data_IF_971481552356
#
_entry.id   IF_971481552356
#
_cell.length_a   1.000
_cell.length_b   1.000
_cell.length_c   1.000
_cell.angle_alpha   90.00
_cell.angle_beta   90.00
_cell.angle_gamma   90.00
#
_symmetry.space_group_name_H-M   'P 1'
#
loop_
_entity.id
_entity.type
_entity.pdbx_description
1 polymer ?
#
# COMPACT_ATOMS: atom_id res chain seq x y z
N UNK A 1 16.45 45.54 -33.92
CA UNK A 1 17.08 44.70 -34.75
C UNK A 1 17.40 43.23 -34.09
N UNK A 2 16.64 42.53 -33.72
CA UNK A 2 16.95 40.91 -33.15
C UNK A 2 17.83 40.16 -34.29
N UNK A 3 18.93 39.64 -33.59
CA UNK A 3 19.69 38.79 -34.11
C UNK A 3 19.50 37.15 -34.28
N UNK A 4 19.04 36.59 -35.28
CA UNK A 4 18.65 35.15 -35.47
C UNK A 4 19.46 34.35 -35.23
N UNK A 5 19.93 33.30 -34.35
CA UNK A 5 20.75 32.16 -34.02
C UNK A 5 20.39 30.53 -34.58
N UNK A 6 20.89 30.64 -35.33
CA UNK A 6 20.64 29.67 -36.39
C UNK A 6 21.06 28.22 -35.33
N UNK A 7 20.16 27.37 -35.22
CA UNK A 7 20.92 26.19 -35.05
C UNK A 7 21.25 25.19 -35.69
N UNK A 8 22.01 24.66 -36.12
CA UNK A 8 22.45 23.60 -36.48
C UNK A 8 23.08 22.54 -35.94
N UNK A 9 22.52 21.61 -35.20
CA UNK A 9 23.37 20.51 -34.44
C UNK A 9 22.59 19.09 -35.03
N UNK A 10 23.66 18.61 -36.07
CA UNK A 10 23.44 16.84 -35.97
C UNK A 10 22.89 16.22 -35.53
N UNK A 11 22.08 15.14 -35.27
CA UNK A 11 21.33 14.48 -34.03
C UNK A 11 22.68 13.02 -33.89
N UNK A 12 23.30 13.44 -32.57
CA UNK A 12 24.41 12.14 -32.98
C UNK A 12 23.42 10.88 -32.47
N UNK A 13 24.37 10.11 -33.56
CA UNK A 13 23.98 8.45 -33.55
C UNK A 13 24.79 7.72 -32.60
N UNK A 14 23.95 7.61 -31.48
CA UNK A 14 24.57 6.44 -30.44
C UNK A 14 24.87 5.22 -31.02
N UNK A 15 25.92 4.61 -30.85
CA UNK A 15 26.16 3.02 -31.58
C UNK A 15 25.79 1.98 -30.69
N UNK A 16 24.59 1.30 -31.39
CA UNK A 16 24.10 0.08 -31.30
C UNK A 16 24.71 -0.75 -30.64
N UNK A 17 24.80 -1.22 -29.67
CA UNK A 17 25.43 -2.79 -29.86
C UNK A 17 25.18 -3.81 -29.88
N UNK A 18 25.44 -4.82 -31.29
CA UNK A 18 25.01 -5.97 -31.29
C UNK A 18 25.67 -7.06 -30.79
N UNK A 19 25.37 -7.81 -29.94
CA UNK A 19 26.05 -9.23 -29.36
C UNK A 19 25.40 -9.53 -27.84
N UNK A 20 24.14 -9.93 -28.05
CA UNK A 20 23.49 -10.93 -27.27
C UNK A 20 22.82 -11.92 -27.90
N UNK A 21 23.44 -13.19 -27.92
CA UNK A 21 23.41 -14.44 -27.98
C UNK A 21 22.35 -14.99 -27.22
N UNK A 22 21.06 -15.89 -28.46
CA UNK A 22 19.87 -15.81 -27.67
C UNK A 22 20.24 -16.75 -26.69
N UNK A 23 20.12 -17.74 -25.23
CA UNK A 23 20.15 -18.52 -24.87
C UNK A 23 19.74 -19.85 -25.49
N UNK A 24 19.68 -21.01 -25.62
CA UNK A 24 19.82 -22.02 -25.93
C UNK A 24 18.02 -22.54 -25.03
N UNK A 25 16.90 -22.72 -26.18
CA UNK A 25 15.28 -22.83 -25.75
C UNK A 25 15.81 -24.58 -25.15
N UNK A 26 15.62 -24.62 -23.93
CA UNK A 26 15.56 -26.23 -22.92
C UNK A 26 14.24 -27.26 -24.13
N UNK A 27 14.17 -27.75 -25.09
CA UNK A 27 12.97 -28.67 -24.83
C UNK A 27 12.72 -29.36 -24.11
N UNK A 28 11.09 -29.46 -23.55
CA UNK A 28 10.76 -30.20 -22.75
C UNK A 28 10.89 -31.55 -22.86
N UNK A 29 11.75 -32.16 -21.71
CA UNK A 29 11.62 -34.18 -21.62
C UNK A 29 10.55 -34.82 -21.64
N UNK A 30 10.96 -35.43 -22.57
CA UNK A 30 9.26 -36.80 -22.40
C UNK A 30 10.00 -37.54 -21.39
N UNK A 31 8.93 -38.35 -20.66
CA UNK A 31 8.76 -39.38 -19.31
C UNK A 31 7.70 -40.38 -20.49
N UNK A 32 8.57 -41.34 -21.09
CA UNK A 32 8.00 -42.63 -20.74
C UNK A 32 7.09 -43.13 -19.73
N UNK A 33 5.42 -43.33 -20.07
CA UNK A 33 4.74 -43.85 -19.04
C UNK A 33 5.02 -45.67 -18.87
N UNK A 34 5.39 -46.12 -17.79
CA UNK A 34 5.26 -47.33 -17.02
C UNK A 34 4.20 -48.15 -16.95
N UNK A 35 4.42 -49.41 -17.45
CA UNK A 35 2.97 -49.77 -17.88
C UNK A 35 1.88 -50.05 -16.27
N UNK A 36 0.34 -50.21 -16.20
CA UNK A 36 0.06 -50.80 -15.19
C UNK A 36 -0.08 -52.44 -15.26
N UNK A 37 0.24 -52.93 -13.73
CA UNK A 37 0.04 -53.78 -13.40
C UNK A 37 -1.67 -53.53 -12.65
N UNK A 38 -2.88 -55.05 -12.96
CA UNK A 38 -4.02 -54.71 -12.21
C UNK A 38 -3.90 -55.95 -11.21
N UNK A 39 -4.95 -55.01 -9.97
CA UNK A 39 -4.93 -56.56 -9.00
C UNK A 39 -4.43 -56.86 -7.60
N UNK A 40 -5.13 -56.14 -6.57
CA UNK A 40 -5.58 -56.66 -5.53
C UNK A 40 -6.28 -56.31 -4.91
N UNK A 41 -7.43 -56.88 -4.16
CA UNK A 41 -8.30 -56.20 -3.46
C UNK A 41 -8.12 -56.19 -1.98
N UNK A 42 -7.98 -55.21 -1.21
CA UNK A 42 -8.01 -55.79 0.11
C UNK A 42 -8.90 -54.40 0.74
N UNK A 43 -10.34 -54.65 1.09
CA UNK A 43 -10.78 -53.77 1.92
C UNK A 43 -10.26 -53.97 3.69
N UNK A 44 -9.30 -52.08 3.74
CA UNK A 44 -9.27 -52.44 4.92
C UNK A 44 -10.23 -50.51 5.52
N UNK A 45 -10.73 -50.19 6.43
CA UNK A 45 -11.65 -49.45 6.42
C UNK A 45 -10.97 -48.42 6.78
N UNK A 46 -11.14 -46.36 6.81
CA UNK A 46 -10.62 -46.00 6.79
C UNK A 46 -10.16 -45.30 7.88
N UNK A 47 -8.57 -45.59 8.30
CA UNK A 47 -7.68 -45.11 9.50
C UNK A 47 -8.18 -43.59 9.35
N UNK A 48 -8.73 -42.93 10.39
CA UNK A 48 -8.72 -41.31 10.17
C UNK A 48 -7.51 -40.73 10.63
N UNK A 49 -7.13 -40.28 9.77
CA UNK A 49 -5.72 -39.52 9.24
C UNK A 49 -5.58 -38.27 10.36
N UNK A 50 -5.34 -38.38 11.99
CA UNK A 50 -5.11 -37.72 12.49
C UNK A 50 -4.01 -36.98 11.80
N UNK A 51 -4.45 -35.19 11.44
CA UNK A 51 -3.74 -34.17 11.09
C UNK A 51 -2.32 -33.74 11.85
N UNK A 52 -1.06 -34.25 11.05
CA UNK A 52 -0.09 -34.15 12.07
C UNK A 52 0.24 -32.27 11.49
N UNK A 53 0.30 -31.63 12.84
CA UNK A 53 0.26 -30.58 13.13
C UNK A 53 1.95 -30.38 12.45
N UNK A 54 2.12 -29.09 10.95
CA UNK A 54 3.32 -28.79 10.65
C UNK A 54 3.72 -28.34 12.16
N UNK A 55 5.21 -28.92 12.41
CA UNK A 55 5.98 -28.02 13.57
C UNK A 55 6.15 -26.83 13.28
N UNK A 56 6.59 -25.60 13.88
CA UNK A 56 6.42 -23.90 13.70
C UNK A 56 7.98 -24.16 12.92
N UNK A 57 8.75 -25.19 12.77
CA UNK A 57 10.17 -25.09 11.90
C UNK A 57 10.16 -25.35 9.94
N UNK A 58 8.70 -26.15 9.85
CA UNK A 58 8.43 -26.40 8.65
C UNK A 58 7.57 -25.41 8.46
N UNK A 59 6.99 -24.47 9.04
CA UNK A 59 6.27 -23.40 8.48
C UNK A 59 6.57 -22.38 8.14
N UNK A 60 7.84 -21.99 9.09
CA UNK A 60 9.39 -21.76 8.84
C UNK A 60 10.06 -21.20 7.39
N UNK A 61 9.81 -22.63 7.47
CA UNK A 61 11.15 -23.24 5.80
C UNK A 61 10.04 -23.03 4.67
N UNK A 62 8.19 -23.06 4.58
CA UNK A 62 7.66 -22.89 3.80
C UNK A 62 7.19 -21.42 3.00
N UNK A 63 7.21 -20.43 4.65
CA UNK A 63 7.03 -19.18 4.25
C UNK A 63 7.57 -18.17 4.76
N UNK A 64 8.65 -18.64 4.84
CA UNK A 64 9.42 -17.66 6.19
C UNK A 64 9.08 -16.72 7.10
N UNK A 65 8.02 -17.02 7.75
CA UNK A 65 7.88 -16.30 9.01
C UNK A 65 7.30 -17.34 10.16
N UNK A 66 7.33 -17.07 11.37
CA UNK A 66 6.90 -17.73 12.28
C UNK A 66 5.16 -17.27 12.31
N UNK A 67 4.64 -18.37 13.20
CA UNK A 67 2.94 -18.32 13.12
C UNK A 67 3.35 -16.89 13.70
N UNK A 68 1.91 -15.91 13.81
CA UNK A 68 1.90 -15.40 15.28
C UNK A 68 0.92 -16.26 16.48
N UNK A 69 1.53 -15.62 17.44
CA UNK A 69 0.00 -16.11 18.88
C UNK A 69 -1.07 -15.51 18.56
N UNK A 70 -2.16 -16.57 18.11
CA UNK A 70 -3.66 -16.10 18.41
C UNK A 70 -3.84 -15.75 19.39
N UNK A 71 -3.92 -14.07 19.55
CA UNK A 71 -4.54 -13.60 20.55
C UNK A 71 -6.01 -12.85 20.02
N UNK A 72 -6.29 -13.48 21.03
CA UNK A 72 -8.03 -12.85 20.89
C UNK A 72 -8.49 -11.05 20.96
N UNK A 73 -8.64 -10.70 19.94
CA UNK A 73 -8.43 -8.83 19.53
C UNK A 73 -9.58 -8.37 19.17
N UNK A 74 -10.29 -7.52 19.89
CA UNK A 74 -11.59 -6.75 18.70
C UNK A 74 -10.89 -5.81 17.82
N UNK A 75 -9.48 -5.69 18.16
CA UNK A 75 -8.98 -4.36 16.94
C UNK A 75 -8.75 -5.35 15.99
N UNK A 76 -8.49 -5.43 14.34
CA UNK A 76 -8.28 -5.85 12.87
C UNK A 76 -6.80 -5.08 12.97
N UNK A 77 -5.65 -5.51 12.43
CA UNK A 77 -4.74 -4.77 12.42
C UNK A 77 -4.33 -5.26 10.43
N UNK A 78 -4.28 -4.15 9.53
CA UNK A 78 -4.06 -4.50 7.99
C UNK A 78 -2.45 -3.36 8.32
N UNK A 79 -1.35 -4.18 7.52
CA UNK A 79 -0.28 -3.74 6.91
C UNK A 79 -0.71 -3.59 5.14
N UNK A 80 0.24 -2.25 5.41
CA UNK A 80 0.26 -2.04 3.71
C UNK A 80 2.25 -1.61 3.59
N UNK A 81 2.42 -2.40 2.97
CA UNK A 81 4.01 -2.56 3.05
C UNK A 81 4.32 -2.73 1.27
N UNK A 82 5.94 -2.09 1.21
CA UNK A 82 6.14 -2.01 -0.19
C UNK A 82 5.71 -1.16 -1.38
N UNK A 83 5.23 -1.67 -2.83
CA UNK A 83 4.38 -1.04 -3.34
C UNK A 83 3.60 -0.78 -3.63
N UNK A 84 2.27 -0.11 -3.59
CA UNK A 84 1.03 -0.57 -3.89
C UNK A 84 0.60 -0.86 -5.06
N UNK A 85 0.48 -1.87 -5.46
CA UNK A 85 -0.19 -2.42 -6.47
C UNK A 85 -1.49 -2.13 -6.97
N UNK A 86 -1.88 -1.64 -8.10
CA UNK A 86 -3.30 -1.24 -8.83
C UNK A 86 -3.39 -2.72 -10.38
N UNK A 87 -4.07 -1.98 -11.15
CA UNK A 87 -4.46 -2.94 -12.48
C UNK A 87 -3.21 -3.76 -13.25
N UNK A 88 -2.28 -3.28 -12.98
CA UNK A 88 -0.76 -3.63 -13.61
C UNK A 88 -0.21 -4.63 -12.50
N UNK A 89 0.48 -5.65 -12.65
CA UNK A 89 0.86 -6.79 -11.88
C UNK A 89 2.37 -6.48 -12.27
N UNK A 90 2.40 -6.36 -10.67
CA UNK A 90 4.06 -6.31 -10.77
C UNK A 90 5.31 -7.43 -10.85
N UNK A 91 6.09 -7.27 -11.26
CA UNK A 91 7.03 -8.67 -11.06
C UNK A 91 7.31 -9.09 -9.57
N UNK A 92 7.01 -11.07 -9.54
CA UNK A 92 7.09 -10.94 -8.04
C UNK A 92 8.13 -11.39 -7.15
N UNK A 93 8.84 -10.41 -7.70
CA UNK A 93 10.04 -10.43 -6.93
C UNK A 93 10.03 -8.81 -6.26
N UNK A 94 8.98 -8.35 -6.36
CA UNK A 94 8.86 -6.62 -5.37
C UNK A 94 7.74 -7.11 -4.67
N UNK A 95 8.13 -6.69 -3.59
CA UNK A 95 7.09 -6.71 -2.60
C UNK A 95 5.82 -5.44 -2.14
N UNK A 96 4.89 -6.20 -2.45
CA UNK A 96 3.60 -5.12 -3.01
C UNK A 96 2.80 -5.59 -2.12
N UNK A 97 1.75 -4.37 -2.21
CA UNK A 97 0.12 -4.39 -1.20
C UNK A 97 -0.87 -4.48 -2.01
N UNK A 98 -1.49 -5.43 -2.73
CA UNK A 98 -2.83 -5.15 -3.72
C UNK A 98 -3.76 -5.01 -3.38
N UNK A 99 -4.38 -3.88 -3.95
CA UNK A 99 -5.66 -3.06 -3.34
C UNK A 99 -6.68 -3.62 -3.54
N UNK A 100 -6.87 -5.31 -3.95
CA UNK A 100 -7.89 -6.27 -3.93
C UNK A 100 -7.93 -7.03 -3.38
N UNK A 101 -6.95 -7.34 -2.77
CA UNK A 101 -7.25 -8.35 -1.67
C UNK A 101 -7.18 -7.45 -0.16
N UNK A 102 -6.85 -5.75 -0.01
CA UNK A 102 -7.27 -5.01 1.05
C UNK A 102 -8.78 -4.80 0.83
N UNK A 103 -9.37 -4.50 -0.07
CA UNK A 103 -10.93 -3.90 -0.30
C UNK A 103 -11.69 -4.82 0.05
N UNK A 104 -11.81 -5.84 -0.06
CA UNK A 104 -12.45 -7.03 0.97
C UNK A 104 -12.50 -7.67 2.18
N UNK A 105 -11.15 -7.04 2.94
CA UNK A 105 -10.56 -7.19 3.97
C UNK A 105 -11.54 -5.92 4.88
N UNK A 106 -11.19 -4.78 4.01
CA UNK A 106 -12.06 -3.85 5.00
C UNK A 106 -13.36 -3.80 5.22
N UNK A 107 -14.13 -4.33 3.95
CA UNK A 107 -15.47 -4.80 3.84
C UNK A 107 -16.16 -5.90 4.96
N UNK A 108 -15.21 -6.86 4.88
CA UNK A 108 -15.12 -8.36 6.19
C UNK A 108 -15.51 -7.28 7.27
N UNK A 109 -14.13 -6.79 8.12
CA UNK A 109 -13.89 -5.72 8.60
C UNK A 109 -15.39 -5.04 9.24
N UNK A 110 -16.15 -4.13 8.51
CA UNK A 110 -16.63 -3.45 8.75
C UNK A 110 -18.59 -4.14 9.26
N UNK A 111 -18.35 -5.02 8.33
CA UNK A 111 -19.46 -6.37 8.92
C UNK A 111 -19.30 -7.11 9.72
N UNK A 112 -17.85 -6.93 10.71
CA UNK A 112 -17.69 -8.20 11.42
C UNK A 112 -18.33 -7.63 12.56
N UNK A 113 -19.29 -8.25 13.98
CA UNK A 113 -19.91 -7.52 15.20
C UNK A 113 -18.34 -8.03 15.86
N UNK A 114 -17.17 -8.70 15.79
CA UNK A 114 -16.05 -9.20 16.79
C UNK A 114 -15.27 -8.01 16.25
N UNK A 115 -15.00 -7.41 15.45
CA UNK A 115 -14.47 -6.39 14.90
C UNK A 115 -14.88 -4.93 15.45
N UNK A 116 -14.01 -4.05 16.65
CA UNK A 116 -14.94 -2.83 17.12
C UNK A 116 -13.36 -1.61 16.39
N UNK A 117 -12.62 -2.07 16.15
CA UNK A 117 -11.46 -0.97 15.35
C UNK A 117 -10.82 -1.39 14.50
N UNK A 118 -9.78 -0.81 13.58
CA UNK A 118 -8.75 -0.92 12.72
C UNK A 118 -7.48 -0.46 13.27
N UNK A 119 -6.67 -0.72 12.85
CA UNK A 119 -5.40 -0.02 12.58
C UNK A 119 -4.50 -0.44 11.43
N UNK A 120 -4.09 0.55 10.66
CA UNK A 120 -3.39 0.32 9.36
C UNK A 120 -2.01 0.16 10.06
N UNK A 121 -0.75 -0.07 9.86
CA UNK A 121 0.41 -0.29 9.52
C UNK A 121 1.07 0.02 8.18
N UNK A 122 1.66 1.69 8.48
CA UNK A 122 2.22 1.64 6.73
C UNK A 122 3.85 1.29 6.57
N UNK A 123 4.47 0.55 5.64
CA UNK A 123 5.88 1.62 5.36
C UNK A 123 6.17 0.77 3.98
N UNK A 124 5.34 1.92 3.08
CA UNK A 124 4.97 2.00 2.24
C UNK A 124 6.33 3.08 1.17
N UNK A 125 6.28 2.95 -0.20
CA UNK A 125 6.87 3.81 -0.73
C UNK A 125 6.01 3.88 -2.19
N UNK A 126 4.75 4.24 -1.72
CA UNK A 126 3.47 4.54 -2.47
C UNK A 126 3.69 3.51 -3.83
N UNK A 127 2.71 3.87 -5.19
CA UNK A 127 2.20 2.71 -6.22
C UNK A 127 1.67 3.35 -7.07
N UNK A 128 0.47 2.97 -7.28
CA UNK A 128 -0.59 3.21 -7.90
C UNK A 128 -1.54 4.29 -7.34
N UNK A 129 -1.95 5.62 -8.15
CA UNK A 129 -2.59 6.27 -7.55
C UNK A 129 -4.46 6.12 -7.67
N UNK A 130 -4.94 5.12 -8.41
CA UNK A 130 -6.31 4.38 -7.94
C UNK A 130 -6.22 3.84 -7.17
N UNK A 131 -5.49 2.78 -6.95
CA UNK A 131 -5.43 2.17 -6.05
C UNK A 131 -5.08 2.02 -4.62
N UNK A 132 -4.57 3.51 -4.35
CA UNK A 132 -3.90 3.77 -3.00
C UNK A 132 -5.54 4.96 -2.84
N UNK A 133 -6.03 5.59 -3.70
CA UNK A 133 -6.87 6.76 -3.23
C UNK A 133 -8.00 5.45 -3.11
N UNK A 134 -8.67 4.60 -3.62
CA UNK A 134 -9.37 3.47 -3.19
C UNK A 134 -9.57 2.61 -1.83
N UNK A 135 -8.11 2.62 -1.68
CA UNK A 135 -7.83 2.03 -0.13
C UNK A 135 -8.34 2.91 0.98
N UNK A 136 -7.99 4.52 0.57
CA UNK A 136 -7.48 5.52 1.27
C UNK A 136 -9.19 6.06 1.90
N UNK A 137 -10.11 6.17 0.63
CA UNK A 137 -11.65 6.20 0.84
C UNK A 137 -12.26 5.23 1.50
N UNK A 138 -11.65 3.69 1.14
CA UNK A 138 -12.42 2.83 2.20
C UNK A 138 -12.01 2.51 3.47
N UNK A 139 -10.96 3.13 3.92
CA UNK A 139 -11.07 3.25 5.50
C UNK A 139 -11.54 4.52 5.82
N UNK A 140 -11.44 5.34 5.48
CA UNK A 140 -12.23 6.89 5.76
C UNK A 140 -13.79 6.75 5.98
N UNK A 141 -14.51 5.85 5.38
CA UNK A 141 -16.12 5.51 5.28
C UNK A 141 -16.40 4.53 6.13
N UNK A 142 -15.79 3.78 6.64
CA UNK A 142 -15.63 2.64 7.93
C UNK A 142 -16.30 3.50 8.87
N UNK A 143 -17.59 2.88 9.54
CA UNK A 143 -18.40 3.41 10.71
C UNK A 143 -17.69 2.69 11.77
N UNK A 144 -16.39 2.37 11.80
CA UNK A 144 -15.26 1.47 13.31
C UNK A 144 -14.11 2.52 13.51
N UNK A 145 -13.86 3.05 14.44
CA UNK A 145 -12.66 3.50 14.76
C UNK A 145 -11.36 3.22 14.23
N UNK A 146 -11.04 3.48 13.50
CA UNK A 146 -9.37 3.63 12.89
C UNK A 146 -8.55 4.66 13.19
N UNK A 147 -7.12 4.11 12.97
CA UNK A 147 -5.84 4.81 13.27
C UNK A 147 -4.85 4.29 12.49
N UNK A 148 -4.43 4.71 11.82
CA UNK A 148 -3.10 4.72 11.39
C UNK A 148 -1.64 4.83 12.02
N UNK A 149 -0.39 4.39 11.84
CA UNK A 149 0.83 4.51 12.60
C UNK A 149 1.92 4.16 11.02
N UNK A 150 2.70 5.38 10.50
CA UNK A 150 3.65 4.94 9.63
C UNK A 150 4.47 4.69 10.49
N UNK A 151 5.28 3.47 10.39
CA UNK A 151 6.76 2.86 11.11
C UNK A 151 7.77 3.01 10.22
N UNK A 152 7.74 3.08 8.74
CA UNK A 152 8.86 3.31 7.95
C UNK A 152 8.75 4.65 7.09
N UNK A 153 7.81 4.25 5.75
CA UNK A 153 7.82 4.95 5.04
C UNK A 153 6.17 5.28 4.47
N UNK A 154 5.62 6.38 4.34
CA UNK A 154 4.27 6.75 3.70
C UNK A 154 4.20 7.69 2.78
N UNK A 155 4.84 7.37 1.59
CA UNK A 155 5.37 8.17 0.62
C UNK A 155 4.55 8.25 -0.21
N UNK A 156 3.96 9.41 -1.08
CA UNK A 156 3.41 9.08 -2.36
C UNK A 156 2.25 8.93 -2.18
N UNK A 157 1.70 8.26 -2.60
CA UNK A 157 -0.41 7.42 -2.76
C UNK A 157 -0.30 7.04 -1.41
N UNK A 158 1.07 6.75 -0.78
CA UNK A 158 0.24 6.49 1.18
C UNK A 158 0.30 7.62 1.64
N UNK A 159 0.79 8.79 1.67
CA UNK A 159 0.31 9.66 2.39
C UNK A 159 -1.37 10.36 2.27
N UNK A 160 -2.34 9.63 1.85
CA UNK A 160 -3.92 9.51 1.61
C UNK A 160 -3.98 8.86 2.73
N UNK A 161 -3.59 7.77 2.11
CA UNK A 161 -3.86 6.44 3.46
C UNK A 161 -3.18 6.74 4.74
N UNK A 162 -2.43 7.47 5.08
CA UNK A 162 -1.85 7.44 6.24
C UNK A 162 -2.94 8.56 7.13
N UNK A 163 -3.60 9.55 6.41
CA UNK A 163 -4.83 10.56 7.00
C UNK A 163 -5.92 9.96 7.08
N UNK A 164 -6.19 8.62 6.20
CA UNK A 164 -7.48 8.18 5.94
C UNK A 164 -8.22 7.51 7.16
N UNK A 165 -7.47 7.80 8.19
CA UNK A 165 -7.74 7.14 9.48
C UNK A 165 -8.49 8.33 10.27
N UNK A 166 -9.33 7.93 11.15
CA UNK A 166 -9.98 8.89 12.27
C UNK A 166 -8.49 9.64 12.88
N UNK A 167 -7.68 8.70 13.40
CA UNK A 167 -6.11 9.19 13.88
C UNK A 167 -5.07 8.46 13.81
N UNK A 168 -4.16 9.25 13.20
CA UNK A 168 -2.89 9.22 13.06
C UNK A 168 -1.49 9.37 13.74
N UNK A 169 -0.71 8.10 13.07
CA UNK A 169 0.86 8.58 14.26
C UNK A 169 1.86 8.48 13.15
N UNK A 170 2.63 8.47 13.26
CA UNK A 170 4.19 8.58 12.87
C UNK A 170 5.16 8.25 13.90
N UNK A 171 5.73 7.63 13.42
CA UNK A 171 7.40 6.75 14.17
C UNK A 171 8.19 7.90 13.84
N UNK A 172 9.43 8.31 15.48
CA UNK A 172 9.94 9.53 15.08
C UNK A 172 11.22 9.63 13.89
N UNK A 173 12.01 8.41 13.52
CA UNK A 173 12.47 8.23 12.08
C UNK A 173 11.80 7.83 10.72
N UNK A 174 10.18 7.92 11.20
CA UNK A 174 9.61 7.45 9.81
C UNK A 174 9.62 8.93 9.18
N UNK A 175 9.68 8.62 7.89
CA UNK A 175 9.04 9.75 6.84
C UNK A 175 8.54 9.60 5.73
N UNK A 176 7.76 10.64 5.38
CA UNK A 176 6.57 10.87 4.14
C UNK A 176 7.27 11.64 3.18
N UNK A 177 7.03 11.21 1.73
CA UNK A 177 7.55 11.86 0.52
C UNK A 177 6.23 12.74 0.29
N UNK A 178 6.10 13.97 -0.27
CA UNK A 178 5.07 14.39 -0.72
C UNK A 178 5.79 15.20 -2.57
N UNK A 179 5.16 14.39 -3.38
CA UNK A 179 5.72 15.34 -4.67
C UNK A 179 4.59 14.73 -5.78
N UNK A 180 4.70 15.57 -6.93
CA UNK A 180 3.35 15.56 -7.69
C UNK A 180 3.35 14.20 -8.25
N UNK A 181 2.03 14.38 -9.22
CA UNK A 181 1.66 12.80 -9.74
C UNK A 181 2.56 12.59 -10.77
N UNK A 182 3.05 11.43 -10.89
CA UNK A 182 4.04 11.22 -12.24
C UNK A 182 3.31 10.08 -13.48
N UNK A 183 3.43 10.40 -14.71
CA UNK A 183 3.18 9.59 -15.65
C UNK A 183 4.26 8.56 -16.11
N UNK A 184 4.23 7.16 -16.53
CA UNK A 184 5.17 6.80 -17.12
C UNK A 184 4.69 6.36 -18.42
N UNK A 185 5.32 6.34 -19.62
CA UNK A 185 4.46 6.02 -20.64
C UNK A 185 4.36 7.08 -22.11
N UNK A 186 3.54 6.49 -22.86
CA UNK A 186 3.48 7.23 -24.13
C UNK A 186 1.94 8.04 -23.60
N UNK A 187 3.08 9.48 -24.16
CA UNK A 187 1.76 10.90 -23.97
C UNK A 187 0.89 11.11 -25.38
N UNK A 188 -0.29 10.79 -25.52
CA UNK A 188 -0.85 11.41 -26.73
C UNK A 188 -1.69 12.30 -26.12
N UNK A 189 -1.37 13.41 -27.06
CA UNK A 189 -2.33 14.69 -26.62
C UNK A 189 -1.63 15.53 -25.42
N UNK A 190 -0.90 16.42 -25.34
CA UNK A 190 0.04 16.75 -24.79
C UNK A 190 -0.98 17.45 -23.77
N UNK A 191 -1.98 18.51 -24.61
CA UNK A 191 -3.02 19.24 -23.67
C UNK A 191 -3.99 18.53 -22.59
N UNK A 192 -4.39 17.56 -23.53
CA UNK A 192 -5.22 16.69 -22.37
C UNK A 192 -4.90 15.75 -21.80
N UNK A 193 -3.62 15.47 -21.44
CA UNK A 193 -2.76 14.55 -20.63
C UNK A 193 -1.99 15.72 -19.38
N UNK A 194 -2.21 16.56 -19.51
CA UNK A 194 -1.66 17.63 -18.38
C UNK A 194 -3.25 18.26 -17.41
N UNK A 195 -4.09 18.43 -18.27
CA UNK A 195 -5.54 18.45 -17.69
C UNK A 195 -5.70 17.35 -17.10
N UNK A 196 -5.62 16.19 -17.44
CA UNK A 196 -5.73 14.74 -16.56
C UNK A 196 -5.14 14.79 -15.04
N UNK A 197 -3.81 14.59 -15.60
CA UNK A 197 -2.70 14.91 -14.30
C UNK A 197 -3.35 15.45 -13.63
N UNK A 198 -3.23 16.79 -13.77
CA UNK A 198 -3.77 18.08 -12.99
C UNK A 198 -4.83 18.00 -11.70
N UNK A 199 -6.51 17.46 -13.28
CA UNK A 199 -7.39 16.74 -12.23
C UNK A 199 -6.87 15.22 -11.26
N UNK A 200 -6.29 14.60 -11.65
CA UNK A 200 -5.73 13.57 -10.57
C UNK A 200 -5.09 13.88 -9.29
N UNK A 201 -4.02 15.50 -9.78
CA UNK A 201 -3.55 15.86 -8.38
C UNK A 201 -4.30 16.65 -7.76
N UNK A 202 -5.07 17.19 -8.04
CA UNK A 202 -6.14 17.76 -7.14
C UNK A 202 -7.23 16.94 -6.22
N UNK A 203 -7.71 15.91 -6.46
CA UNK A 203 -8.30 14.48 -6.06
C UNK A 203 -7.29 13.98 -4.68
N UNK A 204 -6.10 14.28 -4.66
CA UNK A 204 -5.01 13.42 -4.17
C UNK A 204 -5.01 14.92 -3.13
N UNK A 205 -4.66 16.21 -3.31
CA UNK A 205 -4.64 17.33 -2.36
C UNK A 205 -6.31 17.13 -1.94
N UNK A 206 -7.18 17.54 -2.57
CA UNK A 206 -8.41 17.74 -1.65
C UNK A 206 -9.12 16.28 -0.60
N UNK A 207 -7.98 15.03 -1.03
CA UNK A 207 -8.49 14.04 -0.37
C UNK A 207 -7.58 14.34 1.31
N UNK A 208 -6.55 14.59 1.23
CA UNK A 208 -5.10 14.81 2.17
C UNK A 208 -6.02 16.26 2.94
N UNK A 209 -6.00 16.94 2.37
CA UNK A 209 -6.57 18.10 3.10
C UNK A 209 -8.22 18.33 3.77
N UNK A 210 -8.71 17.39 3.38
CA UNK A 210 -10.03 17.23 4.11
C UNK A 210 -9.76 16.42 5.63
N UNK A 211 -9.03 15.57 5.45
CA UNK A 211 -8.64 14.56 6.44
C UNK A 211 -7.55 14.67 7.66
N UNK A 212 -6.95 15.68 7.14
CA UNK A 212 -5.39 16.40 7.92
C UNK A 212 -6.06 17.84 8.19
N UNK A 213 -5.36 18.39 9.20
CA UNK A 213 -5.25 20.09 9.45
C UNK A 213 -4.22 20.70 8.38
N UNK A 214 -3.20 20.13 7.15
CA UNK A 214 -2.58 20.59 6.30
C UNK A 214 -3.67 21.61 5.66
N UNK A 215 -3.19 22.74 5.31
CA UNK A 215 -3.83 23.39 4.11
C UNK A 215 -4.01 23.20 2.78
N UNK A 216 -4.52 23.14 1.69
CA UNK A 216 -4.33 23.53 0.31
C UNK A 216 -3.18 23.44 -0.14
N UNK A 217 -2.71 24.86 0.51
CA UNK A 217 -1.85 26.65 -0.41
C UNK A 217 -0.48 25.32 0.17
N UNK A 218 -0.01 24.79 1.62
CA UNK A 218 0.80 24.30 2.24
C UNK A 218 1.23 22.80 1.56
N UNK A 219 0.30 22.07 1.27
CA UNK A 219 0.61 21.17 0.86
C UNK A 219 0.91 21.09 -0.83
N UNK A 220 0.13 22.01 -1.29
CA UNK A 220 0.81 21.95 -2.79
C UNK A 220 2.33 22.66 -2.94
N UNK A 221 2.57 23.80 -1.89
CA UNK A 221 3.88 24.28 -1.06
C UNK A 221 4.95 23.17 -1.72
N UNK A 222 4.47 22.52 -0.80
CA UNK A 222 5.46 20.36 -0.18
C UNK A 222 5.76 19.89 -1.38
N UNK A 223 4.42 19.51 -2.07
CA UNK A 223 4.57 18.67 -3.24
C UNK A 223 4.91 19.65 -4.40
N UNK A 224 5.48 20.70 -4.77
CA UNK A 224 6.03 21.64 -6.17
C UNK A 224 7.67 21.73 -5.31
N UNK A 225 8.10 21.52 -4.08
CA UNK A 225 9.35 22.31 -3.74
C UNK A 225 10.09 21.39 -4.50
N UNK A 226 10.90 22.43 -4.79
CA UNK A 226 12.55 21.92 -5.55
C UNK A 226 13.70 22.13 -5.05
N UNK A 227 15.06 21.24 -5.41
CA UNK A 227 16.17 21.33 -4.45
C UNK A 227 16.06 20.24 -3.19
N UNK A 228 15.19 19.68 -2.62
CA UNK A 228 15.13 18.65 -1.11
C UNK A 228 15.03 17.76 -2.13
N UNK A 229 14.51 16.91 -2.98
CA UNK A 229 14.96 15.47 -3.57
C UNK A 229 15.86 15.90 -4.62
N UNK A 230 17.19 15.01 -4.54
CA UNK A 230 17.93 14.16 -5.37
C UNK A 230 17.85 14.42 -6.58
N UNK A 231 17.46 14.86 -7.62
CA UNK A 231 16.86 15.19 -9.21
C UNK A 231 15.44 14.92 -9.33
N UNK A 232 14.74 15.60 -8.42
CA UNK A 232 13.23 15.67 -8.67
C UNK A 232 12.79 16.69 -7.84
N UNK A 233 11.21 17.09 -7.86
CA UNK A 233 10.21 17.89 -7.19
C UNK A 233 10.00 17.14 -6.00
N UNK A 234 9.84 17.82 -4.87
CA UNK A 234 8.85 17.50 -3.88
C UNK A 234 10.06 17.72 -2.67
N UNK A 235 9.05 16.68 -1.33
CA UNK A 235 9.89 17.43 0.48
C UNK A 235 9.53 16.20 0.50
N UNK A 236 10.73 15.63 1.69
CA UNK A 236 11.14 14.85 2.69
C UNK A 236 10.31 15.47 4.15
N UNK A 237 9.22 14.92 4.49
CA UNK A 237 8.82 15.16 6.11
C UNK A 237 9.39 14.10 7.10
N UNK A 238 9.81 14.21 8.42
CA UNK A 238 10.74 13.45 8.92
C UNK A 238 9.73 12.78 10.31
N UNK A 239 9.47 12.27 10.83
CA UNK A 239 8.60 12.22 12.00
C UNK A 239 7.82 13.57 12.41
N UNK A 240 8.48 14.18 13.70
CA UNK A 240 7.58 15.83 13.60
C UNK A 240 7.18 16.54 13.02
N UNK A 241 7.91 16.88 11.79
CA UNK A 241 8.28 17.75 10.63
C UNK A 241 6.53 17.16 10.16
N UNK A 242 6.13 16.27 10.01
CA UNK A 242 4.71 15.48 9.58
C UNK A 242 3.74 16.13 10.38
N UNK A 243 3.79 16.34 11.68
CA UNK A 243 2.64 16.45 12.77
C UNK A 243 3.16 18.27 12.78
N UNK A 244 4.07 19.30 12.48
CA UNK A 244 4.40 20.49 12.63
C UNK A 244 3.58 21.16 11.75
N UNK A 245 3.43 20.23 10.41
CA UNK A 245 2.64 20.42 9.03
C UNK A 245 1.42 20.46 8.69
N UNK A 246 0.53 19.69 10.31
CA UNK A 246 -0.77 19.40 10.05
C UNK A 246 -0.62 17.98 9.38
N UNK A 247 -0.34 17.64 8.81
CA UNK A 247 -0.14 16.34 7.90
C UNK A 247 -0.70 15.36 9.16
N UNK A 248 0.15 14.73 9.97
CA UNK A 248 -0.48 13.72 10.76
C UNK A 248 -0.33 14.36 12.22
N UNK A 249 -1.29 13.39 12.83
CA UNK A 249 -1.30 13.63 13.93
C UNK A 249 -0.96 13.98 15.47
N UNK A 250 -0.22 13.15 15.45
CA UNK A 250 0.72 12.57 17.09
C UNK A 250 1.76 11.77 16.25
N UNK A 251 3.33 12.23 16.84
CA UNK A 251 4.56 11.45 17.08
C UNK A 251 4.24 10.22 17.70
N UNK A 252 4.22 8.86 17.46
CA UNK A 252 3.90 7.90 18.62
C UNK A 252 4.42 6.60 17.77
N UNK A 253 4.64 5.48 18.37
CA UNK A 253 4.89 3.88 18.51
C UNK A 253 3.73 3.38 18.65
N UNK A 254 3.55 2.13 18.07
CA UNK A 254 2.49 1.15 18.56
C UNK A 254 1.52 0.97 19.29
N UNK A 255 2.27 1.32 20.62
CA UNK A 255 1.62 1.49 22.26
C UNK A 255 0.97 2.30 21.98
N UNK A 256 1.19 4.16 21.56
CA UNK A 256 -0.11 4.89 21.70
C UNK A 256 -0.92 4.68 20.57
N UNK A 257 -0.77 4.19 19.44
CA UNK A 257 -1.73 3.82 17.95
C UNK A 257 -2.66 2.65 18.97
N UNK A 258 -2.22 1.46 19.51
CA UNK A 258 -3.21 0.79 19.82
C UNK A 258 -4.52 1.13 21.44
N UNK A 259 -3.14 2.08 22.00
CA UNK A 259 -4.04 2.68 23.50
C UNK A 259 -5.24 4.15 22.97
N UNK A 260 -4.65 4.68 22.12
CA UNK A 260 -5.56 5.64 21.38
C UNK A 260 -6.35 5.55 20.63
N UNK A 261 -6.69 3.71 19.79
CA UNK A 261 -7.74 3.31 19.33
C UNK A 261 -8.49 2.42 20.48
N UNK A 262 -7.66 2.04 21.24
CA UNK A 262 -8.57 1.07 22.35
C UNK A 262 -9.73 2.62 23.14
N UNK A 263 -8.93 3.97 23.26
CA UNK A 263 -9.75 5.04 23.81
C UNK A 263 -11.32 4.85 22.66
N UNK A 264 -11.00 5.55 21.83
CA UNK A 264 -11.97 5.68 21.02
C UNK A 264 -12.92 4.27 20.50
N UNK A 265 -12.54 2.97 20.38
CA UNK A 265 -13.24 2.11 20.93
C UNK A 265 -14.21 2.62 22.21
N UNK A 266 -14.15 2.52 23.41
CA UNK A 266 -14.61 2.69 24.26
C UNK A 266 -15.24 4.10 24.81
N UNK A 267 -14.98 5.23 23.83
CA UNK A 267 -15.92 6.66 23.84
C UNK A 267 -17.35 6.47 23.09
N UNK A 268 -17.26 5.30 22.40
CA UNK A 268 -18.61 4.89 21.45
C UNK A 268 -19.75 4.93 22.21
N UNK A 269 -20.80 5.49 22.02
CA UNK A 269 -22.05 5.54 22.74
C UNK A 269 -22.33 3.91 22.80
N UNK A 270 -22.38 3.08 23.23
CA UNK A 270 -23.03 1.66 23.70
C UNK A 270 -24.68 2.05 22.83
N UNK A 271 -24.66 1.78 22.00
CA UNK A 271 -26.22 1.39 21.79
C UNK A 271 -27.09 0.72 21.98
N UNK A 272 -27.14 1.31 23.90
CA UNK A 272 -28.24 0.43 24.76
C UNK A 272 -29.63 1.02 24.46
N UNK A 273 -30.19 0.39 22.84
CA UNK A 273 -31.84 0.59 23.02
C UNK A 273 -32.92 1.18 22.11
N UNK A 274 -32.69 0.64 21.25
CA UNK A 274 -34.26 0.11 19.96
C UNK A 274 -34.54 -0.77 21.00
N UNK A 275 -35.62 -0.62 21.72
CA UNK A 275 -36.72 -0.52 22.08
C UNK A 275 -37.67 -0.84 20.78
N UNK A 276 -37.82 -1.67 20.49
CA UNK A 276 -39.19 -2.80 19.61
C UNK A 276 -40.29 -1.95 20.34
N UNK A 277 -41.13 -1.06 20.04
CA UNK A 277 -42.63 -0.84 19.42
C UNK A 277 -43.28 -1.14 18.58
#
# INVERSE_FOLDING_TARGET
MPSYISYDDEPGVFPYSPDIDPEPSVEPEFYPNEPHHPDEDHHKAPRRVQGRQKGGVDSIKELGAMPVPEVKSNIHCISIVGQIEGHLVLPPQNKTTKYEHIIPQLIAIEQSPEIEGLMIILNTVGGDVEAGLAIAEMISSLSKPTVSIVLGGGHSIGVPIAVATDHSFIAETASMTIHPIRLNGLVIGVPQTYEYLDKMQDRVVNFVTSHSRITSDQFRELMFRTGELARDIGTVLIGKEAVEKGLIDEVGGVSKAVAKLKQMIGDRPTGKGVTQH
#
